data_IF_500477456345
#
_entry.id   IF_500477456345
#
_cell.length_a   1.000
_cell.length_b   1.000
_cell.length_c   1.000
_cell.angle_alpha   90.00
_cell.angle_beta   90.00
_cell.angle_gamma   90.00
#
_symmetry.space_group_name_H-M   'P 1'
#
loop_
_entity.id
_entity.type
_entity.pdbx_description
1 polymer ?
#
# COMPACT_ATOMS: atom_id res chain seq x y z
N UNK A 1 30.57 -28.89 8.73
CA UNK A 1 29.39 -29.43 8.53
C UNK A 1 28.94 -28.46 7.53
N UNK A 2 29.02 -28.29 6.10
CA UNK A 2 28.64 -27.41 5.41
C UNK A 2 26.77 -27.80 4.61
N UNK A 3 25.65 -27.80 5.25
CA UNK A 3 24.49 -27.86 4.53
C UNK A 3 24.26 -26.85 3.16
N UNK A 4 25.18 -27.51 2.49
CA UNK A 4 24.96 -26.37 0.91
C UNK A 4 23.54 -26.83 0.55
N UNK A 5 22.31 -26.45 1.29
CA UNK A 5 21.18 -26.34 0.80
C UNK A 5 20.99 -25.81 -1.05
N UNK A 6 21.25 -26.07 -1.97
CA UNK A 6 20.69 -25.51 -3.35
C UNK A 6 19.27 -25.59 -3.04
N UNK A 7 19.25 -23.87 -2.89
CA UNK A 7 18.20 -23.49 -2.93
C UNK A 7 17.39 -23.96 -4.89
N UNK A 8 16.52 -24.77 -4.87
CA UNK A 8 15.85 -25.19 -6.00
C UNK A 8 15.10 -24.03 -6.14
N UNK A 9 15.88 -23.50 -7.59
CA UNK A 9 14.84 -22.43 -8.17
C UNK A 9 13.36 -23.09 -8.44
N UNK A 10 12.33 -22.78 -8.44
CA UNK A 10 11.27 -23.15 -9.01
C UNK A 10 11.37 -22.97 -10.20
N UNK A 11 10.57 -23.77 -10.70
CA UNK A 11 10.58 -23.69 -12.65
C UNK A 11 9.93 -22.57 -13.00
N UNK A 12 10.30 -21.32 -13.87
CA UNK A 12 9.49 -20.52 -14.04
C UNK A 12 8.17 -20.99 -14.71
N UNK A 13 7.03 -20.41 -14.24
CA UNK A 13 6.05 -20.74 -14.97
C UNK A 13 5.94 -20.43 -16.17
N UNK A 14 6.30 -19.70 -17.25
CA UNK A 14 6.32 -19.86 -18.86
C UNK A 14 7.16 -21.19 -19.12
N UNK A 15 8.12 -21.69 -18.76
CA UNK A 15 8.66 -23.17 -18.57
C UNK A 15 7.96 -24.05 -18.63
N UNK A 16 6.80 -24.16 -17.64
CA UNK A 16 5.90 -25.23 -17.23
C UNK A 16 4.85 -25.24 -18.34
N UNK A 17 4.23 -24.21 -19.09
CA UNK A 17 3.24 -23.88 -19.85
C UNK A 17 3.89 -24.48 -20.69
N UNK A 18 4.88 -23.67 -21.66
CA UNK A 18 5.44 -24.73 -22.97
C UNK A 18 5.73 -25.92 -22.52
N UNK A 19 6.45 -26.50 -21.66
CA UNK A 19 6.44 -28.24 -21.36
C UNK A 19 4.95 -28.78 -21.53
N UNK A 20 3.82 -27.86 -20.46
CA UNK A 20 2.44 -28.68 -20.55
C UNK A 20 2.24 -28.78 -22.26
N UNK A 21 2.15 -27.66 -23.33
CA UNK A 21 1.89 -27.49 -24.15
C UNK A 21 2.21 -28.31 -25.02
N UNK A 22 3.79 -28.78 -25.04
CA UNK A 22 4.45 -29.92 -25.72
C UNK A 22 3.57 -31.11 -25.00
N UNK A 23 3.64 -31.35 -24.27
CA UNK A 23 3.17 -32.65 -23.79
C UNK A 23 2.00 -32.92 -24.97
N UNK A 24 0.48 -32.16 -24.52
CA UNK A 24 -0.63 -31.95 -25.17
C UNK A 24 -0.69 -32.43 -27.31
N UNK A 25 0.60 -31.50 -27.41
CA UNK A 25 0.79 -31.68 -28.70
C UNK A 25 0.84 -33.43 -28.96
N UNK A 26 1.71 -34.00 -28.34
CA UNK A 26 2.43 -35.06 -28.05
C UNK A 26 1.42 -36.57 -28.22
N UNK A 27 0.28 -35.85 -27.03
CA UNK A 27 -0.86 -36.57 -26.54
C UNK A 27 -1.97 -36.76 -27.46
N UNK A 28 -2.14 -35.77 -28.33
CA UNK A 28 -3.00 -35.54 -29.69
C UNK A 28 -2.68 -36.53 -30.98
N UNK A 29 -1.64 -36.29 -31.23
CA UNK A 29 -0.59 -37.10 -32.46
C UNK A 29 -0.39 -38.54 -32.09
N UNK A 30 -0.83 -38.73 -31.01
CA UNK A 30 -0.02 -40.81 -30.34
C UNK A 30 -1.05 -41.65 -31.07
N UNK A 31 -2.69 -40.83 -30.90
CA UNK A 31 -3.32 -41.91 -31.93
C UNK A 31 -3.20 -41.85 -33.31
N UNK A 32 -2.44 -41.14 -33.95
CA UNK A 32 -1.76 -40.64 -35.34
C UNK A 32 -0.77 -42.11 -35.54
N UNK A 33 -0.94 -43.14 -36.05
CA UNK A 33 -0.06 -44.50 -36.16
C UNK A 33 -0.71 -44.91 -37.18
N UNK A 34 0.38 -45.97 -37.75
CA UNK A 34 0.14 -46.55 -39.46
C UNK A 34 -0.95 -47.32 -38.98
N UNK A 35 -1.07 -48.27 -37.74
CA UNK A 35 -2.46 -49.13 -37.82
C UNK A 35 -3.84 -48.63 -37.72
N UNK A 36 -4.01 -47.31 -36.57
CA UNK A 36 -5.13 -46.85 -36.70
C UNK A 36 -5.36 -46.12 -38.15
N UNK A 37 -4.41 -45.52 -38.67
CA UNK A 37 -4.65 -45.22 -40.38
C UNK A 37 -5.03 -46.12 -40.92
N UNK A 38 -4.53 -47.43 -40.76
CA UNK A 38 -5.10 -48.62 -42.08
C UNK A 38 -6.35 -48.99 -41.71
N UNK A 39 -6.95 -48.76 -40.62
CA UNK A 39 -8.78 -49.12 -39.95
C UNK A 39 -9.59 -48.46 -40.54
N UNK A 40 -8.81 -46.80 -41.16
CA UNK A 40 -9.49 -45.89 -41.61
C UNK A 40 -9.92 -46.08 -43.16
N UNK A 41 -8.54 -46.19 -43.35
CA UNK A 41 -8.37 -46.17 -45.13
C UNK A 41 -7.73 -47.70 -45.60
N UNK A 42 -8.91 -48.84 -45.54
CA UNK A 42 -8.71 -49.92 -46.22
C UNK A 42 -7.83 -50.14 -47.38
N UNK A 43 -8.30 -49.48 -48.08
CA UNK A 43 -7.65 -49.47 -49.48
C UNK A 43 -6.65 -48.89 -49.55
N UNK A 44 -5.29 -48.09 -49.04
CA UNK A 44 -4.44 -47.35 -49.05
C UNK A 44 -3.68 -48.04 -49.02
N UNK A 45 -2.42 -48.25 -49.61
CA UNK A 45 -0.68 -48.61 -49.73
C UNK A 45 -0.20 -48.25 -47.90
N UNK A 46 0.67 -49.32 -47.16
CA UNK A 46 1.61 -48.81 -46.71
C UNK A 46 2.16 -47.63 -46.91
N UNK A 47 2.73 -47.98 -47.67
CA UNK A 47 3.43 -46.12 -47.88
C UNK A 47 2.96 -44.86 -47.79
N UNK A 48 1.57 -45.01 -48.53
CA UNK A 48 0.71 -43.86 -48.41
C UNK A 48 0.35 -43.57 -46.87
N UNK A 49 0.28 -44.64 -45.92
CA UNK A 49 -0.34 -44.36 -44.50
C UNK A 49 0.97 -43.97 -44.12
N UNK A 50 1.81 -44.41 -43.92
CA UNK A 50 2.93 -44.00 -43.37
C UNK A 50 3.69 -42.61 -43.35
N UNK A 51 3.39 -42.10 -45.04
CA UNK A 51 3.27 -40.78 -45.73
C UNK A 51 2.50 -39.98 -44.65
N UNK A 52 1.28 -40.49 -44.60
CA UNK A 52 -0.01 -39.58 -44.37
C UNK A 52 0.31 -39.18 -43.45
N UNK A 53 0.80 -40.28 -41.91
CA UNK A 53 0.98 -40.21 -40.60
C UNK A 53 1.95 -39.39 -40.16
N UNK A 54 2.95 -39.26 -41.11
CA UNK A 54 4.19 -38.25 -40.69
C UNK A 54 4.13 -37.19 -41.52
N UNK A 55 3.12 -36.76 -42.30
CA UNK A 55 3.04 -35.74 -42.87
C UNK A 55 2.21 -34.76 -41.92
N UNK A 56 1.37 -35.41 -41.74
CA UNK A 56 0.13 -35.14 -40.16
C UNK A 56 0.70 -34.63 -39.16
N UNK A 57 1.45 -35.68 -38.31
CA UNK A 57 2.08 -35.15 -37.33
C UNK A 57 3.02 -34.13 -37.42
N UNK A 58 3.70 -33.66 -38.46
CA UNK A 58 4.66 -32.70 -39.11
C UNK A 58 4.06 -31.46 -38.85
N UNK A 59 3.11 -31.58 -39.82
CA UNK A 59 2.23 -30.25 -40.12
C UNK A 59 1.19 -29.67 -38.81
N UNK A 60 1.11 -30.40 -38.38
CA UNK A 60 0.05 -30.21 -36.92
C UNK A 60 1.08 -29.64 -36.03
N UNK A 61 2.32 -30.50 -36.08
CA UNK A 61 3.02 -29.83 -34.55
C UNK A 61 3.79 -28.52 -35.11
N UNK A 62 3.59 -28.02 -36.68
CA UNK A 62 4.27 -26.80 -36.94
C UNK A 62 3.59 -25.94 -36.85
N UNK A 63 1.86 -26.22 -37.35
CA UNK A 63 0.91 -25.38 -37.17
C UNK A 63 0.52 -24.83 -35.78
N UNK A 64 0.92 -25.64 -34.80
CA UNK A 64 0.29 -25.96 -33.58
C UNK A 64 1.26 -25.07 -32.32
N UNK A 65 2.65 -25.33 -32.74
CA UNK A 65 4.09 -23.91 -32.46
C UNK A 65 3.82 -22.74 -32.53
N UNK A 66 3.36 -22.51 -34.23
CA UNK A 66 3.33 -21.25 -34.86
C UNK A 66 2.14 -20.19 -34.18
N UNK A 67 0.92 -21.20 -34.04
CA UNK A 67 0.07 -20.30 -33.48
C UNK A 67 0.31 -20.18 -32.38
N UNK A 68 0.41 -21.07 -31.19
CA UNK A 68 1.09 -20.66 -30.29
C UNK A 68 2.21 -19.55 -29.92
N UNK A 69 3.22 -19.44 -30.29
CA UNK A 69 4.14 -18.52 -30.58
C UNK A 69 3.32 -17.19 -30.77
N UNK A 70 2.83 -16.94 -31.58
CA UNK A 70 2.43 -15.63 -32.21
C UNK A 70 0.92 -15.46 -30.99
N UNK A 71 0.34 -16.21 -30.27
CA UNK A 71 -0.49 -16.18 -29.58
C UNK A 71 -0.10 -15.50 -28.44
N UNK A 72 1.31 -16.22 -27.89
CA UNK A 72 2.41 -15.69 -26.45
C UNK A 72 2.65 -14.73 -27.00
N UNK A 73 2.86 -14.04 -27.93
CA UNK A 73 3.84 -12.67 -28.12
C UNK A 73 2.75 -11.69 -28.23
N UNK A 74 1.06 -12.11 -28.93
CA UNK A 74 0.12 -10.64 -28.53
C UNK A 74 -0.16 -10.45 -27.64
N UNK A 75 -0.04 -11.91 -26.59
CA UNK A 75 -0.55 -11.31 -25.46
C UNK A 75 0.33 -10.85 -24.59
N UNK A 76 1.44 -11.18 -24.52
CA UNK A 76 2.53 -10.81 -23.77
C UNK A 76 3.01 -12.00 -22.81
N UNK A 77 2.59 -13.34 -22.90
CA UNK A 77 2.21 -14.28 -21.98
C UNK A 77 3.06 -14.59 -20.95
N UNK A 78 5.03 -14.34 -21.69
CA UNK A 78 5.95 -14.39 -20.91
C UNK A 78 5.88 -13.55 -19.94
N UNK A 79 6.00 -12.34 -19.97
CA UNK A 79 5.94 -10.91 -19.25
C UNK A 79 4.85 -11.06 -17.95
N UNK A 80 3.50 -11.87 -18.42
CA UNK A 80 2.34 -12.30 -17.37
C UNK A 80 2.87 -13.07 -16.64
N UNK A 81 3.53 -14.02 -17.30
CA UNK A 81 4.41 -15.55 -16.53
C UNK A 81 5.33 -14.57 -15.12
N UNK A 82 5.98 -13.89 -15.98
CA UNK A 82 7.00 -13.55 -14.98
C UNK A 82 6.83 -12.20 -13.50
N UNK A 83 5.40 -11.52 -14.30
CA UNK A 83 4.74 -10.77 -13.10
C UNK A 83 4.23 -11.73 -12.11
N UNK A 84 3.97 -12.55 -12.10
CA UNK A 84 2.73 -13.39 -11.36
C UNK A 84 3.89 -14.51 -10.65
N UNK A 85 5.23 -14.78 -11.49
CA UNK A 85 6.11 -15.74 -10.49
C UNK A 85 7.04 -14.24 -9.54
N UNK A 86 6.76 -12.86 -9.78
CA UNK A 86 7.79 -12.10 -8.73
C UNK A 86 5.90 -11.83 -7.94
N UNK A 87 5.33 -11.67 -8.14
CA UNK A 87 3.96 -11.49 -7.11
C UNK A 87 3.92 -12.60 -5.93
N UNK A 88 4.39 -13.60 -6.62
CA UNK A 88 4.37 -14.64 -5.54
C UNK A 88 5.11 -14.84 -4.79
N UNK A 89 6.09 -14.28 -5.23
CA UNK A 89 7.67 -14.37 -4.55
C UNK A 89 7.70 -13.12 -3.02
N UNK A 90 6.82 -12.14 -3.41
CA UNK A 90 6.42 -10.78 -2.57
C UNK A 90 5.56 -11.65 -1.64
N UNK A 91 4.60 -11.97 -2.09
CA UNK A 91 3.23 -12.62 -1.18
C UNK A 91 4.30 -13.49 -0.28
N UNK A 92 4.90 -14.84 -0.38
CA UNK A 92 5.59 -15.52 0.28
C UNK A 92 5.95 -14.83 1.39
N UNK A 93 7.37 -13.73 0.63
CA UNK A 93 8.19 -12.99 1.69
C UNK A 93 7.24 -12.03 2.74
N UNK A 94 5.68 -11.63 2.28
CA UNK A 94 5.59 -10.80 3.39
C UNK A 94 4.71 -11.88 4.34
N UNK A 95 4.16 -12.84 3.81
CA UNK A 95 3.71 -13.95 4.98
C UNK A 95 4.53 -14.37 5.73
N UNK A 96 6.05 -14.12 5.39
CA UNK A 96 7.20 -14.68 5.84
C UNK A 96 7.61 -13.71 6.73
N UNK A 97 7.39 -12.29 6.61
CA UNK A 97 7.53 -11.21 7.79
C UNK A 97 6.88 -11.30 8.65
N UNK A 98 7.74 -10.78 9.70
CA UNK A 98 7.35 -10.90 11.45
C UNK A 98 6.47 -9.87 11.73
N UNK A 99 6.43 -9.07 10.80
CA UNK A 99 4.91 -7.84 10.79
C UNK A 99 3.78 -7.89 9.94
N UNK A 100 3.26 -9.54 9.35
CA UNK A 100 2.24 -9.67 9.12
C UNK A 100 1.24 -9.86 10.31
N UNK A 101 0.45 -8.48 10.34
CA UNK A 101 -0.95 -8.89 11.31
C UNK A 101 -1.77 -9.80 10.15
N UNK A 102 -2.05 -10.60 10.36
CA UNK A 102 -3.08 -11.97 9.88
C UNK A 102 -4.21 -11.34 9.88
N UNK A 103 -4.49 -9.77 9.61
CA UNK A 103 -5.83 -8.95 9.42
C UNK A 103 -5.86 -8.24 8.18
N UNK A 104 -4.16 -8.46 7.32
CA UNK A 104 -3.90 -7.60 6.74
C UNK A 104 -4.63 -7.58 5.04
N UNK A 105 -5.63 -6.94 4.61
CA UNK A 105 -6.18 -6.62 3.44
C UNK A 105 -7.08 -7.80 3.42
N UNK A 106 -8.11 -7.98 3.22
CA UNK A 106 -9.19 -8.68 2.44
C UNK A 106 -8.98 -8.07 1.03
N UNK A 107 -8.49 -9.15 -0.03
CA UNK A 107 -8.45 -8.68 -1.70
C UNK A 107 -9.94 -8.06 -1.52
N UNK A 108 -10.55 -7.15 -1.31
CA UNK A 108 -11.28 -6.15 -1.66
C UNK A 108 -11.51 -6.25 -3.24
N UNK A 109 -12.55 -6.27 -3.94
CA UNK A 109 -12.50 -6.17 -5.49
C UNK A 109 -13.35 -4.59 -5.71
N UNK A 110 -13.61 -4.31 -4.31
CA UNK A 110 -14.51 -2.74 -4.39
C UNK A 110 -13.53 -1.02 -4.51
N UNK A 111 -13.07 -0.72 -5.57
CA UNK A 111 -12.14 0.22 -5.40
C UNK A 111 -12.71 1.37 -4.49
N UNK A 112 -14.21 1.32 -4.32
CA UNK A 112 -14.63 2.33 -3.30
C UNK A 112 -13.81 2.06 -1.61
N UNK A 113 -13.56 0.92 -1.34
CA UNK A 113 -12.65 0.48 0.19
C UNK A 113 -11.39 0.58 -0.09
N UNK A 114 -10.93 0.36 -1.49
CA UNK A 114 -9.35 1.13 -1.46
C UNK A 114 -9.27 2.40 -1.26
N UNK A 115 -9.05 2.74 -0.73
CA UNK A 115 -8.27 4.38 -0.58
C UNK A 115 -6.61 4.51 -1.32
N UNK A 116 -7.11 5.22 -2.25
CA UNK A 116 -5.35 5.27 -2.37
C UNK A 116 -4.39 5.66 -1.92
N UNK A 117 -3.44 5.16 -2.01
CA UNK A 117 -2.12 5.38 -1.07
C UNK A 117 -2.09 7.06 -1.37
N UNK A 118 -2.18 7.81 -2.23
CA UNK A 118 -1.94 8.95 -2.54
C UNK A 118 -3.31 10.01 -1.67
N UNK A 119 -4.20 9.39 -1.27
CA UNK A 119 -5.34 9.89 -0.33
C UNK A 119 -4.94 10.23 1.13
N UNK A 120 -4.27 8.67 1.31
CA UNK A 120 -3.26 8.07 2.42
C UNK A 120 -2.39 9.08 3.03
N UNK A 121 -1.75 9.50 2.19
CA UNK A 121 -0.76 10.71 2.51
C UNK A 121 -1.28 12.11 2.46
N UNK A 122 -1.81 12.40 1.97
CA UNK A 122 -2.46 13.48 1.77
C UNK A 122 -2.93 13.99 3.31
N UNK A 123 -3.86 13.12 3.56
CA UNK A 123 -4.81 12.56 5.27
C UNK A 123 -3.71 12.78 6.01
N UNK A 124 -2.58 11.94 6.07
CA UNK A 124 -1.62 12.22 6.66
C UNK A 124 -1.41 13.05 7.39
N UNK A 125 -0.72 13.97 6.22
CA UNK A 125 0.11 15.30 6.20
C UNK A 125 -1.31 16.46 7.05
N UNK A 126 -2.14 16.12 6.27
CA UNK A 126 -3.04 17.07 6.80
C UNK A 126 -3.21 17.04 8.37
N UNK A 127 -3.55 15.81 8.90
CA UNK A 127 -3.85 15.67 10.21
C UNK A 127 -2.41 16.09 11.20
N UNK A 128 -1.02 15.66 10.54
CA UNK A 128 0.06 16.11 11.19
C UNK A 128 -0.34 17.78 11.09
N UNK A 129 -0.26 18.53 9.94
CA UNK A 129 -0.39 20.22 10.19
C UNK A 129 -1.25 20.24 10.74
N UNK A 130 -2.67 20.18 11.24
CA UNK A 130 -3.77 20.31 11.97
C UNK A 130 -3.64 19.84 13.51
N UNK A 131 -2.64 18.85 13.79
CA UNK A 131 -1.98 19.03 15.38
C UNK A 131 -0.87 19.84 15.58
N UNK A 132 0.01 19.92 14.75
CA UNK A 132 0.74 20.96 14.74
C UNK A 132 0.48 22.51 14.98
N UNK A 133 -0.57 22.91 14.31
CA UNK A 133 -1.46 23.85 14.72
C UNK A 133 -2.34 24.24 15.80
N UNK A 134 -2.58 23.24 16.46
CA UNK A 134 -3.60 22.79 17.84
C UNK A 134 -2.40 23.09 18.88
N UNK A 135 -0.99 22.77 18.72
CA UNK A 135 -0.07 22.42 19.65
C UNK A 135 0.28 24.09 19.74
N UNK A 136 0.27 24.30 19.45
CA UNK A 136 0.64 25.98 18.78
C UNK A 136 0.06 26.87 19.37
N UNK A 137 -1.13 26.74 19.32
CA UNK A 137 -2.46 27.64 19.93
C UNK A 137 -2.19 27.04 21.36
N UNK A 138 -2.82 26.04 21.42
CA UNK A 138 -2.38 25.35 23.48
C UNK A 138 -1.32 26.29 23.76
N UNK A 139 0.29 26.67 23.53
CA UNK A 139 1.19 26.83 23.67
C UNK A 139 0.69 28.41 23.72
N UNK A 140 0.57 29.15 23.00
CA UNK A 140 0.00 30.69 22.96
C UNK A 140 -0.82 31.09 23.69
N UNK A 141 -2.28 29.98 24.10
CA UNK A 141 -3.50 30.46 24.89
C UNK A 141 -2.39 30.16 26.33
N UNK A 142 -1.82 29.18 26.61
CA UNK A 142 -1.08 29.11 28.03
C UNK A 142 -0.56 30.24 29.01
N UNK A 143 0.98 31.18 27.51
CA UNK A 143 1.27 32.19 27.44
C UNK A 143 0.13 33.39 27.78
N UNK A 144 -0.58 33.53 26.80
CA UNK A 144 -1.56 34.40 26.81
C UNK A 144 -2.49 34.15 28.59
N UNK A 145 -2.73 33.48 28.78
CA UNK A 145 -3.26 33.07 30.35
C UNK A 145 -2.06 33.73 31.48
N UNK A 146 -1.02 33.49 31.65
CA UNK A 146 0.08 33.85 32.39
C UNK A 146 0.12 35.43 32.23
N UNK A 147 0.29 35.47 31.02
CA UNK A 147 0.38 37.48 30.89
C UNK A 147 -0.95 37.59 31.62
N UNK A 148 -2.32 37.85 31.15
CA UNK A 148 -3.27 38.11 31.89
C UNK A 148 -3.46 38.19 33.21
N UNK A 149 -2.82 36.94 33.78
CA UNK A 149 -2.75 36.74 35.36
C UNK A 149 -1.43 37.64 36.42
N UNK A 150 -0.40 37.54 35.60
CA UNK A 150 0.54 38.66 35.99
C UNK A 150 -0.51 40.33 36.26
N UNK A 151 -0.73 40.63 34.70
CA UNK A 151 -1.58 42.20 34.68
C UNK A 151 -2.74 42.33 35.72
N UNK A 152 -3.08 41.36 35.96
CA UNK A 152 -4.30 41.14 36.76
C UNK A 152 -3.69 41.68 38.33
N UNK A 153 -2.89 40.61 38.50
CA UNK A 153 -2.17 41.03 39.89
C UNK A 153 -1.11 42.37 40.33
N UNK A 154 -0.66 42.85 39.14
CA UNK A 154 -0.47 44.34 38.49
C UNK A 154 -1.63 45.28 39.26
N UNK A 155 -2.57 45.17 38.31
CA UNK A 155 -3.22 46.24 38.90
C UNK A 155 -4.34 46.18 40.39
N UNK A 156 -4.35 44.93 40.71
CA UNK A 156 -4.79 44.96 41.99
C UNK A 156 -3.61 45.24 42.70
N UNK A 157 -2.60 45.52 42.64
CA UNK A 157 -1.33 46.17 43.73
C UNK A 157 -1.71 47.84 43.61
N UNK A 158 -1.79 47.63 42.11
CA UNK A 158 -1.68 49.32 41.83
C UNK A 158 -3.28 50.16 42.54
N UNK A 159 -4.50 49.33 42.53
CA UNK A 159 -5.81 49.85 42.84
C UNK A 159 -5.51 49.82 44.92
N UNK A 160 -4.63 48.75 45.37
CA UNK A 160 -4.49 48.94 46.93
C UNK A 160 -3.47 50.11 47.20
N UNK A 161 -2.44 50.37 46.19
CA UNK A 161 -1.53 51.32 46.71
C UNK A 161 -2.55 52.88 46.58
N UNK A 162 -3.04 53.02 45.24
CA UNK A 162 -4.09 54.25 45.18
C UNK A 162 -5.45 54.32 46.66
N UNK A 163 -5.97 53.46 46.65
CA UNK A 163 -7.05 52.95 48.08
C UNK A 163 -6.30 53.49 49.32
N UNK A 164 -4.98 52.90 49.35
CA UNK A 164 -4.08 53.34 51.00
C UNK A 164 -4.07 55.15 50.50
N UNK A 165 -3.32 55.40 49.61
CA UNK A 165 -3.14 57.06 49.93
C UNK A 165 -5.00 57.47 49.65
N UNK A 166 -5.64 56.94 48.87
CA UNK A 166 -6.64 58.04 49.09
C UNK A 166 -7.27 58.20 51.05
N UNK A 167 -7.41 56.75 51.65
CA UNK A 167 -6.83 56.73 52.82
C UNK A 167 -6.00 58.17 53.84
N UNK A 168 -5.61 58.05 53.39
CA UNK A 168 -4.04 58.91 54.10
C UNK A 168 -4.50 60.50 53.39
N UNK A 169 -5.06 61.19 51.99
CA UNK A 169 -5.06 62.05 52.00
C UNK A 169 -6.75 62.94 52.54
N UNK A 170 -7.90 61.73 52.81
CA UNK A 170 -8.70 61.60 53.77
C UNK A 170 -8.06 61.76 54.82
N UNK A 171 -7.56 61.08 55.61
CA UNK A 171 -6.83 61.41 57.22
C UNK A 171 -6.27 62.93 57.15
N UNK A 172 -5.57 63.18 56.07
CA UNK A 172 -4.46 64.58 56.29
C UNK A 172 -5.71 65.82 56.25
N UNK A 173 -7.34 65.88 55.55
CA UNK A 173 -7.71 66.54 55.13
C UNK A 173 -8.76 66.76 56.72
N UNK A 174 -9.20 65.90 56.78
CA UNK A 174 -9.60 65.37 58.48
C UNK A 174 -9.17 66.92 59.52
N UNK A 175 -7.32 66.00 59.97
CA UNK A 175 -6.92 67.03 60.11
C UNK A 175 -6.86 68.34 60.41
N UNK A 176 -6.97 68.81 58.82
CA UNK A 176 -6.64 70.23 58.62
C UNK A 176 -7.89 70.99 58.53
N UNK A 177 -9.18 70.23 58.81
CA UNK A 177 -10.80 70.78 59.20
C UNK A 177 -10.27 71.05 60.62
N UNK A 178 -9.58 70.07 61.58
CA UNK A 178 -9.78 70.14 62.97
C UNK A 178 -9.06 71.42 63.61
N UNK A 179 -7.68 71.53 62.53
CA UNK A 179 -6.94 72.52 62.79
C UNK A 179 -7.74 74.02 62.58
N UNK A 180 -7.81 74.10 61.58
CA UNK A 180 -9.21 75.67 61.28
C UNK A 180 -10.24 75.99 61.87
N UNK A 181 -10.82 74.97 63.04
CA UNK A 181 -11.98 74.73 63.98
C UNK A 181 -10.81 75.18 65.40
N UNK A 182 -10.16 75.34 65.90
CA UNK A 182 -9.07 76.12 66.90
C UNK A 182 -8.36 77.24 66.58
N UNK A 183 -7.93 77.80 65.11
CA UNK A 183 -7.84 79.25 64.84
C UNK A 183 -8.55 80.07 64.90
N UNK A 184 -10.08 79.30 64.42
CA UNK A 184 -11.36 80.36 64.49
C UNK A 184 -12.25 80.42 65.89
#
# INVERSE_FOLDING_TARGET
MSNSQTKRELPKRSSLVENAFNRSITNVLKPIDSQTLSEAFPFATEAMIESLSDQTKTLFSHYSKDRWEAFSEEASFKDLCDQFDKLEKEAIQRIQSPSFDSNSQEVTRDPKLSIPPILIETLTSILKLYQSRLDQQNVLNDLLQSTISSKVLEISKMEKSIKSRLVSIESSLKQLDDVKIFES
#
